data_IF_109336423805
#
_entry.id   IF_109336423805
#
_cell.length_a   1.000
_cell.length_b   1.000
_cell.length_c   1.000
_cell.angle_alpha   90.00
_cell.angle_beta   90.00
_cell.angle_gamma   90.00
#
_symmetry.space_group_name_H-M   'P 1'
#
loop_
_entity.id
_entity.type
_entity.pdbx_description
1 polymer ?
#
# COMPACT_ATOMS: atom_id res chain seq x y z
N UNK A 1 40.59 -5.42 65.49
CA UNK A 1 38.97 -6.26 64.96
C UNK A 1 38.57 -5.26 64.25
N UNK A 2 38.55 -4.73 62.74
CA UNK A 2 37.59 -5.69 61.64
C UNK A 2 36.52 -4.74 61.66
N UNK A 3 37.05 -4.26 60.68
CA UNK A 3 35.91 -2.95 59.88
C UNK A 3 34.37 -3.76 60.14
N UNK A 4 33.54 -2.80 59.67
CA UNK A 4 32.16 -3.10 58.74
C UNK A 4 31.76 -1.74 58.32
N UNK A 5 32.22 -1.53 56.77
CA UNK A 5 31.85 -0.49 55.76
C UNK A 5 30.48 -1.20 55.34
N UNK A 6 29.62 -0.23 56.26
CA UNK A 6 28.59 0.09 55.67
C UNK A 6 27.86 -0.03 54.36
N UNK A 7 27.64 -0.90 53.18
CA UNK A 7 27.49 -0.58 51.89
C UNK A 7 26.05 0.03 51.66
N UNK A 8 25.82 1.25 51.50
CA UNK A 8 24.35 1.68 50.55
C UNK A 8 24.65 1.19 49.29
N UNK A 9 23.56 -0.11 49.21
CA UNK A 9 23.03 -0.89 48.31
C UNK A 9 21.90 0.17 47.54
N UNK A 10 22.33 0.98 46.43
CA UNK A 10 21.59 1.52 45.61
C UNK A 10 20.93 0.59 44.63
N UNK A 11 19.34 0.48 44.86
CA UNK A 11 18.65 -0.45 43.81
C UNK A 11 18.07 0.77 42.77
N UNK A 12 19.37 0.12 41.84
CA UNK A 12 19.09 0.95 40.45
C UNK A 12 17.70 -0.31 40.74
N UNK A 13 16.27 0.62 40.14
CA UNK A 13 15.27 -0.02 39.97
C UNK A 13 15.30 0.12 38.44
N UNK A 14 15.50 -0.62 37.65
CA UNK A 14 15.52 -0.39 36.09
C UNK A 14 13.98 -0.62 35.90
N UNK A 15 13.33 0.66 35.49
CA UNK A 15 12.39 0.59 35.05
C UNK A 15 12.34 0.07 33.72
N UNK A 16 11.74 -1.25 34.00
CA UNK A 16 11.55 -2.08 32.90
C UNK A 16 10.47 -1.49 31.72
N UNK A 17 10.64 -0.30 30.69
CA UNK A 17 9.76 0.34 29.90
C UNK A 17 8.87 -1.44 29.37
N UNK A 18 7.60 -1.05 29.07
CA UNK A 18 7.33 -2.47 28.37
C UNK A 18 6.89 -2.14 27.22
N UNK A 19 8.05 -2.46 26.48
CA UNK A 19 8.12 -2.74 24.45
C UNK A 19 6.43 -3.27 24.16
N UNK A 20 5.88 -1.83 23.81
CA UNK A 20 4.86 -2.52 23.36
C UNK A 20 4.88 -2.56 21.95
N UNK A 21 4.78 -4.17 21.60
CA UNK A 21 5.15 -5.06 20.62
C UNK A 21 3.70 -4.42 20.25
N UNK A 22 3.81 -3.56 19.31
CA UNK A 22 2.89 -2.96 18.07
C UNK A 22 1.97 -3.98 17.44
N UNK A 23 0.64 -4.85 17.97
CA UNK A 23 0.10 -6.05 17.71
C UNK A 23 -0.56 -5.56 16.41
N UNK A 24 -0.60 -5.95 15.47
CA UNK A 24 -1.40 -5.68 14.23
C UNK A 24 -2.41 -6.18 14.04
N UNK A 25 -3.13 -5.30 13.44
CA UNK A 25 -5.08 -6.18 14.04
C UNK A 25 -5.21 -7.29 13.11
N UNK A 26 -6.12 -8.16 13.70
CA UNK A 26 -6.32 -9.29 12.82
C UNK A 26 -7.08 -9.06 11.48
N UNK A 27 -6.59 -9.82 10.39
CA UNK A 27 -6.67 -9.59 9.10
C UNK A 27 -8.42 -10.20 8.69
N UNK A 28 -9.02 -9.33 8.67
CA UNK A 28 -10.67 -9.80 7.88
C UNK A 28 -10.58 -10.37 6.65
N UNK A 29 -11.35 -11.03 6.15
CA UNK A 29 -11.60 -11.99 4.74
C UNK A 29 -11.40 -11.30 3.54
N UNK A 30 -11.64 -9.49 3.64
CA UNK A 30 -11.76 -8.34 2.40
C UNK A 30 -10.37 -7.97 2.60
N UNK A 31 -9.33 -8.02 3.41
CA UNK A 31 -8.38 -7.08 3.55
C UNK A 31 -6.94 -8.32 3.14
N UNK A 32 -6.09 -7.51 2.31
CA UNK A 32 -4.82 -8.18 2.38
C UNK A 32 -3.89 -7.69 3.60
N UNK A 33 -2.74 -9.24 4.20
CA UNK A 33 -2.22 -8.48 5.32
C UNK A 33 -1.29 -7.69 4.96
N UNK A 34 -0.86 -7.29 3.59
CA UNK A 34 0.38 -6.76 3.07
C UNK A 34 0.00 -6.01 1.58
N UNK A 35 0.84 -5.00 1.48
CA UNK A 35 0.95 -4.28 0.12
C UNK A 35 2.03 -4.20 -0.20
N UNK A 36 2.56 -4.70 -1.62
CA UNK A 36 3.81 -4.11 -2.49
C UNK A 36 3.27 -3.19 -3.44
N UNK A 37 4.12 -1.76 -3.35
CA UNK A 37 4.13 -1.51 -4.55
C UNK A 37 5.40 -0.47 -4.74
N UNK A 38 5.23 -0.55 -6.16
CA UNK A 38 6.47 -0.56 -6.98
C UNK A 38 6.22 0.79 -8.23
N UNK A 39 7.31 1.79 -7.46
CA UNK A 39 7.16 3.28 -8.17
C UNK A 39 8.08 3.63 -9.06
N UNK A 40 7.61 3.29 -10.36
CA UNK A 40 8.44 3.48 -11.15
C UNK A 40 8.78 5.22 -11.81
N UNK A 41 9.90 5.39 -12.28
CA UNK A 41 10.53 6.80 -12.88
C UNK A 41 9.39 6.88 -13.64
N UNK A 42 9.00 8.77 -13.31
CA UNK A 42 8.22 9.27 -14.36
C UNK A 42 8.71 9.63 -15.67
N UNK A 43 8.42 9.11 -16.88
CA UNK A 43 8.49 9.64 -17.79
C UNK A 43 9.03 11.15 -18.67
N UNK A 44 10.01 11.53 -18.54
CA UNK A 44 10.06 12.86 -18.35
C UNK A 44 9.58 13.42 -20.12
N UNK A 45 8.68 14.21 -20.05
CA UNK A 45 8.08 14.83 -21.49
C UNK A 45 9.57 16.06 -22.11
N UNK A 46 9.79 15.51 -23.15
CA UNK A 46 10.94 16.83 -23.18
C UNK A 46 10.51 17.94 -23.57
N UNK A 47 9.70 18.59 -22.96
CA UNK A 47 9.18 19.31 -23.27
C UNK A 47 10.15 21.23 -23.36
N UNK A 48 11.04 20.65 -23.68
CA UNK A 48 12.11 21.40 -24.73
C UNK A 48 11.52 22.51 -25.93
N UNK A 49 11.16 23.29 -25.29
CA UNK A 49 11.03 24.36 -26.42
C UNK A 49 9.75 24.65 -27.10
N UNK A 50 8.85 26.14 -26.78
CA UNK A 50 8.83 27.42 -27.03
C UNK A 50 7.64 28.58 -26.58
N UNK A 51 7.80 29.34 -26.52
CA UNK A 51 7.58 30.72 -26.71
C UNK A 51 7.43 31.73 -25.75
N UNK A 52 8.28 32.83 -26.38
CA UNK A 52 8.10 34.19 -25.83
C UNK A 52 6.82 34.41 -26.01
N UNK A 53 6.31 34.84 -25.63
CA UNK A 53 4.97 35.97 -25.85
C UNK A 53 3.47 34.92 -25.66
N UNK A 54 2.70 36.16 -24.40
CA UNK A 54 1.19 36.08 -25.04
C UNK A 54 -0.12 34.63 -24.38
N UNK A 55 -0.38 34.54 -23.55
CA UNK A 55 -1.48 34.46 -22.95
C UNK A 55 -2.69 33.90 -23.66
N UNK A 56 -3.40 32.92 -23.35
CA UNK A 56 -4.44 32.41 -22.35
C UNK A 56 -5.02 31.44 -21.04
N UNK A 57 -4.76 31.32 -20.03
CA UNK A 57 -6.10 31.29 -19.15
C UNK A 57 -6.93 30.07 -19.14
N UNK A 58 -6.94 29.54 -18.30
CA UNK A 58 -6.89 28.29 -18.00
C UNK A 58 -7.91 26.78 -18.36
N UNK A 59 -7.90 26.15 -17.75
CA UNK A 59 -8.11 24.03 -17.73
C UNK A 59 -7.48 23.55 -19.52
N UNK A 60 -7.06 22.46 -18.84
CA UNK A 60 -6.52 21.27 -19.82
C UNK A 60 -5.57 21.46 -20.59
N UNK A 61 -4.42 21.38 -20.45
CA UNK A 61 -3.02 20.57 -20.97
C UNK A 61 -1.86 19.91 -19.85
N UNK A 62 -2.14 19.26 -18.93
CA UNK A 62 -1.32 18.64 -17.64
C UNK A 62 -2.02 17.35 -18.32
N UNK A 63 -0.56 16.80 -19.45
CA UNK A 63 -0.83 15.72 -19.64
C UNK A 63 -0.72 14.49 -18.25
N UNK A 64 -1.59 13.42 -18.25
CA UNK A 64 -1.76 12.94 -17.07
C UNK A 64 0.21 11.97 -16.67
N UNK A 65 0.85 12.54 -15.34
CA UNK A 65 2.22 11.90 -15.64
C UNK A 65 2.16 10.44 -15.98
N UNK A 66 3.14 10.13 -17.14
CA UNK A 66 3.41 8.88 -17.07
C UNK A 66 4.42 7.98 -16.99
N UNK A 67 4.20 6.90 -16.09
CA UNK A 67 5.25 5.80 -15.42
C UNK A 67 6.08 5.09 -17.07
N UNK A 68 7.36 5.03 -16.21
CA UNK A 68 8.27 4.04 -17.72
C UNK A 68 8.42 2.82 -16.42
N UNK A 69 7.49 1.91 -17.02
CA UNK A 69 7.76 0.19 -16.82
C UNK A 69 9.02 -0.33 -17.14
N UNK A 70 9.56 0.61 -18.35
CA UNK A 70 10.89 -0.23 -18.53
C UNK A 70 11.73 0.20 -17.50
N UNK A 71 11.95 0.54 -16.76
CA UNK A 71 12.91 1.13 -15.85
C UNK A 71 12.65 -0.17 -14.24
N UNK A 72 13.66 0.08 -13.36
CA UNK A 72 13.57 -1.03 -12.03
C UNK A 72 12.64 0.29 -11.34
N UNK A 73 11.37 -0.32 -10.52
CA UNK A 73 10.78 0.41 -9.93
C UNK A 73 11.70 0.55 -8.27
N UNK A 74 11.30 1.84 -7.71
CA UNK A 74 11.18 1.79 -5.92
C UNK A 74 10.21 0.66 -5.36
N UNK A 75 10.67 -0.22 -5.17
CA UNK A 75 9.35 -1.57 -3.93
C UNK A 75 9.60 -0.49 -3.12
N UNK A 76 8.20 -0.65 -2.22
CA UNK A 76 7.61 -0.12 -1.11
C UNK A 76 6.84 -1.62 -0.71
N UNK A 77 7.11 -2.01 0.67
CA UNK A 77 6.14 -3.42 1.25
C UNK A 77 5.41 -2.82 2.75
N UNK A 78 4.18 -2.81 2.92
CA UNK A 78 3.39 -2.33 3.82
C UNK A 78 2.60 -3.65 4.64
N UNK A 79 2.87 -3.73 5.90
CA UNK A 79 2.37 -4.65 6.76
C UNK A 79 1.22 -4.00 7.28
N UNK A 80 -0.51 -4.54 6.64
CA UNK A 80 -1.64 -3.91 7.25
C UNK A 80 -2.27 -4.68 8.22
N UNK A 81 -2.52 -5.70 8.15
CA UNK A 81 -2.44 -6.87 9.39
C UNK A 81 -2.05 -7.91 9.44
N UNK A 82 -2.51 -8.83 10.59
CA UNK A 82 -1.69 -10.05 10.67
C UNK A 82 -2.53 -11.17 10.42
N UNK A 83 -2.08 -12.24 10.07
CA UNK A 83 -3.03 -12.89 9.80
C UNK A 83 -3.48 -13.80 10.87
N UNK A 84 -4.49 -14.70 11.14
CA UNK A 84 -4.96 -15.71 12.26
C UNK A 84 -4.01 -16.89 12.19
N UNK A 85 -3.90 -17.83 13.42
CA UNK A 85 -3.84 -19.27 13.46
C UNK A 85 -2.29 -19.23 12.85
N UNK A 86 -1.51 -18.67 13.45
CA UNK A 86 0.19 -18.71 13.12
C UNK A 86 0.58 -18.82 11.96
N UNK A 87 -0.51 -18.54 10.85
CA UNK A 87 -0.32 -18.41 9.59
C UNK A 87 0.65 -17.36 9.32
N UNK A 88 1.86 -16.94 8.56
CA UNK A 88 2.56 -15.63 8.01
C UNK A 88 1.91 -15.04 7.13
N UNK A 89 1.84 -13.41 6.52
CA UNK A 89 1.65 -13.21 5.31
C UNK A 89 3.02 -13.24 4.48
N UNK A 90 2.72 -14.37 3.79
CA UNK A 90 4.17 -14.60 2.75
C UNK A 90 3.78 -14.61 1.24
N UNK A 91 4.42 -13.28 1.29
CA UNK A 91 4.61 -12.57 -0.49
C UNK A 91 5.57 -13.80 -1.34
N UNK A 92 5.79 -14.71 -1.19
CA UNK A 92 6.94 -15.38 -1.89
C UNK A 92 5.99 -16.38 -2.48
N UNK A 93 4.28 -16.75 -1.64
CA UNK A 93 3.63 -17.49 -2.14
C UNK A 93 2.92 -16.69 -3.14
N UNK A 94 3.09 -17.17 -4.51
CA UNK A 94 2.33 -16.65 -5.43
C UNK A 94 1.04 -16.70 -5.39
N UNK A 95 0.19 -17.89 -5.22
CA UNK A 95 -1.36 -17.96 -4.66
C UNK A 95 -1.50 -17.40 -3.73
N UNK A 96 -1.21 -16.78 -2.98
CA UNK A 96 -1.58 -15.60 -1.97
C UNK A 96 -1.54 -14.20 -2.82
N UNK A 97 -0.78 -14.21 -3.61
CA UNK A 97 -0.50 -12.60 -4.48
C UNK A 97 -2.11 -12.35 -5.40
N UNK A 98 -2.57 -10.80 -4.95
CA UNK A 98 -3.63 -10.72 -5.93
C UNK A 98 -2.71 -9.33 -6.41
N UNK A 99 -2.03 -9.16 -7.71
CA UNK A 99 -1.47 -8.16 -8.65
C UNK A 99 -2.41 -7.17 -9.05
N UNK A 100 -2.79 -6.01 -8.89
CA UNK A 100 -4.09 -5.49 -9.57
C UNK A 100 -3.64 -4.67 -10.52
N UNK A 101 -2.26 -4.23 -10.51
CA UNK A 101 -1.71 -3.67 -11.51
C UNK A 101 -0.11 -3.47 -11.65
N UNK A 102 0.61 -2.71 -12.37
CA UNK A 102 1.94 -2.80 -12.38
C UNK A 102 2.73 -2.05 -11.27
N UNK A 103 2.13 -0.83 -10.49
CA UNK A 103 2.76 -0.78 -9.38
C UNK A 103 1.92 -1.39 -8.19
N UNK A 104 0.35 -1.84 -8.09
CA UNK A 104 0.11 -2.24 -6.39
C UNK A 104 -0.35 -4.05 -6.79
N UNK A 105 0.74 -4.56 -5.68
CA UNK A 105 0.43 -5.86 -5.80
C UNK A 105 0.41 -6.45 -3.77
N UNK A 106 -1.15 -6.74 -4.10
CA UNK A 106 -1.57 -7.11 -2.52
C UNK A 106 -1.13 -8.58 -2.08
N UNK A 107 -0.76 -8.76 -0.94
CA UNK A 107 -0.82 -10.10 -0.14
C UNK A 107 -1.83 -11.00 0.76
N UNK A 108 -2.49 -11.73 0.52
CA UNK A 108 -3.31 -12.87 1.41
C UNK A 108 -2.83 -13.35 2.37
N UNK A 109 -3.73 -13.57 3.29
CA UNK A 109 -3.01 -15.05 4.21
C UNK A 109 -3.05 -16.12 3.85
N UNK A 110 -4.05 -16.36 3.33
CA UNK A 110 -4.70 -17.54 2.30
C UNK A 110 -4.51 -17.74 0.95
N UNK A 111 -4.98 -18.81 0.01
CA UNK A 111 -5.09 -18.67 -1.28
C UNK A 111 -6.26 -17.66 -1.92
N UNK A 112 -5.77 -16.94 -2.55
CA UNK A 112 -6.77 -15.73 -3.41
C UNK A 112 -8.04 -16.30 -3.63
N UNK A 113 -8.26 -18.24 -4.42
CA UNK A 113 -9.34 -18.40 -4.76
C UNK A 113 -9.97 -18.52 -3.73
N UNK A 114 -9.70 -19.26 -2.27
CA UNK A 114 -10.27 -19.98 -1.12
C UNK A 114 -10.99 -18.41 -0.33
N UNK A 115 -9.69 -17.43 0.05
CA UNK A 115 -9.75 -16.06 0.48
C UNK A 115 -11.07 -15.35 -0.09
N UNK A 116 -10.83 -15.35 -1.62
CA UNK A 116 -12.08 -14.29 -2.11
C UNK A 116 -12.85 -15.09 -3.72
N UNK A 117 -14.12 -16.47 -3.07
CA UNK A 117 -14.13 -16.81 -4.18
C UNK A 117 -15.51 -16.28 -4.90
N UNK A 118 -15.86 -15.10 -4.85
CA UNK A 118 -16.57 -14.23 -6.13
C UNK A 118 -15.73 -13.75 -6.71
N UNK A 119 -16.37 -13.27 -7.89
CA UNK A 119 -16.31 -12.92 -9.28
C UNK A 119 -16.75 -11.66 -9.33
N UNK A 120 -15.97 -10.41 -9.81
CA UNK A 120 -16.64 -9.25 -9.84
C UNK A 120 -17.69 -9.45 -10.75
N UNK A 121 -18.79 -8.71 -10.59
CA UNK A 121 -19.99 -8.45 -11.30
C UNK A 121 -20.33 -7.14 -11.55
N UNK A 122 -20.30 -6.18 -12.79
CA UNK A 122 -20.61 -4.45 -12.35
C UNK A 122 -19.80 -3.66 -12.14
N UNK A 123 -19.82 -2.90 -10.92
CA UNK A 123 -19.48 -1.48 -10.28
C UNK A 123 -19.57 -1.80 -9.11
N UNK A 124 -20.13 -2.63 -8.82
CA UNK A 124 -20.59 -2.76 -6.63
C UNK A 124 -19.32 -3.70 -6.64
N UNK A 125 -19.07 -3.58 -4.99
CA UNK A 125 -17.61 -4.12 -4.56
C UNK A 125 -16.67 -4.51 -5.12
N UNK A 126 -15.85 -3.11 -6.27
CA UNK A 126 -14.85 -3.38 -7.08
C UNK A 126 -13.26 -3.42 -5.40
N UNK A 127 -12.93 -3.98 -5.61
CA UNK A 127 -11.70 -3.93 -5.22
C UNK A 127 -10.92 -2.53 -5.07
N UNK A 128 -10.32 -2.33 -3.64
CA UNK A 128 -9.74 -0.83 -3.59
C UNK A 128 -9.05 -0.95 -2.82
N UNK A 129 -8.05 0.13 -2.93
CA UNK A 129 -6.73 0.14 -2.02
C UNK A 129 -6.44 1.85 -1.68
N UNK A 130 -6.39 1.84 -0.85
CA UNK A 130 -6.78 3.33 -0.26
C UNK A 130 -5.39 4.11 0.79
N UNK A 131 -4.57 4.79 0.35
CA UNK A 131 -3.67 5.12 0.96
C UNK A 131 -2.89 6.44 0.88
N UNK A 132 -1.84 6.98 0.99
CA UNK A 132 -1.51 8.84 1.07
C UNK A 132 -0.83 8.69 -0.80
N UNK A 133 -1.53 9.78 -1.37
CA UNK A 133 -1.08 10.17 -2.54
C UNK A 133 0.28 9.83 -2.64
N UNK A 134 0.52 9.72 -3.98
CA UNK A 134 2.01 9.75 -4.76
C UNK A 134 1.94 11.03 -5.40
N UNK A 135 3.51 11.83 -5.08
CA UNK A 135 3.16 13.64 -5.78
C UNK A 135 2.68 13.61 -7.13
N UNK A 136 2.76 12.44 -8.02
CA UNK A 136 1.90 12.11 -9.38
C UNK A 136 0.48 12.52 -9.50
N UNK A 137 -0.10 11.98 -8.16
CA UNK A 137 -1.49 12.33 -8.04
C UNK A 137 -2.05 10.48 -8.69
N UNK A 138 -1.92 9.78 -9.44
CA UNK A 138 -2.35 8.99 -9.87
C UNK A 138 -1.90 7.73 -9.34
N UNK A 139 -1.14 7.70 -8.48
CA UNK A 139 -1.21 6.70 -7.78
C UNK A 139 -0.96 6.87 -6.07
N UNK A 140 -0.77 5.49 -5.31
CA UNK A 140 -0.80 5.75 -3.95
C UNK A 140 1.20 5.64 -3.53
N UNK A 141 1.63 6.62 -2.85
CA UNK A 141 3.00 6.26 -1.82
C UNK A 141 2.88 5.23 -0.77
N UNK A 142 1.97 4.98 0.13
CA UNK A 142 2.11 4.13 0.66
C UNK A 142 0.43 3.66 0.94
N UNK A 143 0.51 2.40 1.46
CA UNK A 143 -1.17 1.37 1.46
C UNK A 143 -1.20 2.07 2.95
N UNK A 144 -2.43 2.15 3.39
CA UNK A 144 -2.90 2.33 4.86
C UNK A 144 -4.28 1.51 4.59
N UNK A 145 -4.87 0.76 3.97
CA UNK A 145 -5.70 0.00 3.88
C UNK A 145 -6.51 -0.21 2.48
N UNK A 146 -6.84 -1.65 2.39
CA UNK A 146 -7.30 -2.17 1.62
C UNK A 146 -8.78 -2.80 1.53
N UNK A 147 -9.69 -3.05 0.78
CA UNK A 147 -10.90 -4.00 0.91
C UNK A 147 -11.10 -4.50 -0.42
N UNK A 148 -10.98 -5.71 -0.55
CA UNK A 148 -11.10 -6.72 -2.05
C UNK A 148 -12.50 -7.48 -1.88
N UNK A 149 -13.42 -7.62 -2.39
CA UNK A 149 -14.43 -8.68 -2.46
C UNK A 149 -15.06 -9.71 -3.62
N UNK A 150 -13.85 -9.40 -4.46
CA UNK A 150 -13.94 -10.26 -5.22
C UNK A 150 -12.86 -9.80 -6.28
N UNK A 151 -12.77 -10.97 -7.55
CA UNK A 151 -11.47 -11.45 -7.91
C UNK A 151 -11.96 -11.32 -9.46
N UNK A 152 -11.19 -10.55 -10.56
CA UNK A 152 -11.29 -10.66 -12.03
C UNK A 152 -10.31 -11.58 -12.66
N UNK A 153 -11.09 -12.61 -13.05
CA UNK A 153 -10.10 -13.59 -14.22
C UNK A 153 -9.15 -13.05 -14.85
N UNK A 154 -9.92 -12.31 -15.56
CA UNK A 154 -8.80 -11.40 -16.86
C UNK A 154 -8.09 -10.19 -16.80
N UNK A 155 -7.98 -10.35 -15.32
CA UNK A 155 -7.26 -9.00 -14.40
C UNK A 155 -8.25 -7.23 -14.44
N UNK A 156 -7.42 -6.27 -13.59
CA UNK A 156 -7.99 -5.71 -13.38
C UNK A 156 -7.72 -4.12 -13.95
N UNK A 157 -8.29 -3.62 -14.35
CA UNK A 157 -7.93 -2.06 -14.81
C UNK A 157 -8.21 -1.22 -13.49
N UNK A 158 -7.28 -0.03 -13.68
CA UNK A 158 -7.38 1.13 -12.02
C UNK A 158 -8.48 2.16 -12.61
N UNK A 159 -8.92 2.38 -11.54
CA UNK A 159 -10.40 3.52 -12.01
C UNK A 159 -9.52 4.75 -11.30
N UNK A 160 -9.85 6.06 -11.83
CA UNK A 160 -9.03 7.46 -11.58
C UNK A 160 -9.51 7.57 -10.03
N UNK A 161 -8.07 7.90 -9.62
CA UNK A 161 -8.16 8.05 -7.75
C UNK A 161 -9.35 9.13 -7.98
N UNK A 162 -10.09 8.99 -6.35
CA UNK A 162 -10.95 9.39 -5.52
C UNK A 162 -10.18 10.03 -4.27
N UNK A 163 -10.84 11.38 -4.17
CA UNK A 163 -10.50 12.14 -2.82
C UNK A 163 -10.83 10.98 -1.18
N UNK A 164 -10.09 10.51 -0.58
CA UNK A 164 -10.68 9.80 0.67
C UNK A 164 -10.41 9.93 1.91
N UNK A 165 -9.38 11.46 2.09
CA UNK A 165 -9.20 12.11 3.31
C UNK A 165 -8.12 12.63 3.87
N UNK A 166 -7.94 14.12 4.36
CA UNK A 166 -6.52 13.80 4.81
C UNK A 166 -5.68 14.45 3.19
N UNK A 167 -4.35 13.28 3.38
CA UNK A 167 -3.50 13.50 2.24
C UNK A 167 -3.51 11.81 1.69
N UNK A 168 -4.54 11.28 1.84
CA UNK A 168 -5.06 9.65 1.55
C UNK A 168 -6.34 9.60 -0.09
N UNK A 169 -5.63 9.03 -0.61
CA UNK A 169 -6.54 8.65 -2.15
C UNK A 169 -7.26 7.42 -2.27
N UNK A 170 -8.26 7.08 -2.44
CA UNK A 170 -8.84 5.61 -2.91
C UNK A 170 -8.58 5.38 -4.66
N UNK A 171 -8.02 4.11 -4.79
CA UNK A 171 -8.29 3.69 -5.77
C UNK A 171 -8.62 2.37 -6.19
N UNK A 172 -9.91 2.73 -7.13
CA UNK A 172 -10.73 1.57 -7.15
C UNK A 172 -10.31 0.44 -8.47
N UNK A 173 -10.73 -0.63 -8.53
CA UNK A 173 -10.53 -1.33 -9.52
C UNK A 173 -11.63 -2.23 -10.09
N UNK A 174 -11.61 -2.34 -11.44
CA UNK A 174 -12.71 -2.60 -12.58
C UNK A 174 -12.13 -4.07 -12.95
N UNK A 175 -12.84 -5.06 -13.66
CA UNK A 175 -12.74 -6.32 -14.62
C UNK A 175 -12.15 -5.33 -15.32
N UNK A 176 -11.17 -6.14 -16.25
CA UNK A 176 -10.98 -6.23 -18.10
C UNK A 176 -11.76 -6.43 -18.59
#
# INVERSE_FOLDING_TARGET
MCAMLWRSSVLLALCILPISLAQLPICTRVQACSARIDIYPLVEDDSSGWSSGLVPLYDEAFASPSFDYTQTPETKTFELCGCSNNETCDDSISDRNLRLDDIVTLTFCEDVRLQLPLQCRGSRGLPRVIGVAHPSGETVSMVSSTAVFCTCPDGYERMRPEYWGGAEISISYKCK
#
